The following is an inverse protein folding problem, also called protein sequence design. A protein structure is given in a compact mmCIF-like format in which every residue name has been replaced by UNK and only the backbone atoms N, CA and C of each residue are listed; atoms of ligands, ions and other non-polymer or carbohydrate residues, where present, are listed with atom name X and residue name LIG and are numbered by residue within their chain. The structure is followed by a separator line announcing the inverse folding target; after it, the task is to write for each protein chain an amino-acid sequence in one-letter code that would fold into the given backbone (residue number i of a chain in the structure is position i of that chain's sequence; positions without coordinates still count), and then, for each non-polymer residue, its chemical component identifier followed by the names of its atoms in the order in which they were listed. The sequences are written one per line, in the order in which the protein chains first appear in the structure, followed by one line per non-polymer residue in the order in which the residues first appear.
data_IF_529806210002
#
_entry.id   IF_529806210002
#
_cell.length_a   1.000
_cell.length_b   1.000
_cell.length_c   1.000
_cell.angle_alpha   90.00
_cell.angle_beta   90.00
_cell.angle_gamma   90.00
#
_symmetry.space_group_name_H-M   'P 1'
#
loop_
_entity.id
_entity.type
_entity.pdbx_description
1 polymer ?
#
# COMPACT_ATOMS: atom_id res chain seq x y z
N UNK A 1 7.42 -9.96 -0.04
CA UNK A 1 8.53 -9.65 0.87
C UNK A 1 9.01 -7.99 0.07
N UNK A 2 8.43 -7.43 0.23
CA UNK A 2 9.29 -6.42 0.04
C UNK A 2 8.79 -4.97 0.70
N UNK A 3 9.38 -3.76 1.57
CA UNK A 3 9.45 -3.15 1.82
C UNK A 3 8.88 -1.83 0.91
N UNK A 4 7.83 -1.08 0.82
CA UNK A 4 7.36 -0.02 -0.26
C UNK A 4 7.66 1.31 0.46
N UNK A 5 8.23 2.65 0.15
CA UNK A 5 8.55 3.77 0.81
C UNK A 5 7.49 4.49 1.14
N UNK A 6 7.01 4.41 2.10
CA UNK A 6 5.96 5.20 3.11
C UNK A 6 5.54 6.73 2.52
N UNK A 7 4.65 7.63 1.88
CA UNK A 7 4.66 8.94 1.58
C UNK A 7 3.99 9.14 2.83
N UNK A 8 4.30 10.74 2.89
CA UNK A 8 4.57 11.28 4.10
C UNK A 8 3.21 12.30 3.77
N UNK A 9 2.22 13.39 4.63
CA UNK A 9 2.12 14.23 4.02
C UNK A 9 3.29 16.21 3.66
N UNK A 10 2.50 16.76 3.13
CA UNK A 10 1.80 17.22 2.45
C UNK A 10 1.83 16.36 0.80
N UNK A 11 2.30 15.23 0.68
CA UNK A 11 2.58 14.71 -0.88
C UNK A 11 0.62 14.71 -1.44
N UNK A 12 0.45 15.21 -2.74
CA UNK A 12 -0.65 14.97 -3.12
C UNK A 12 -1.38 13.90 -3.46
N UNK A 13 -0.47 13.21 -3.58
CA UNK A 13 -1.48 11.81 -3.90
C UNK A 13 -2.19 11.14 -2.44
N UNK A 14 -2.16 11.27 -1.59
CA UNK A 14 -2.64 11.36 -0.09
C UNK A 14 -4.07 12.03 -0.09
N UNK A 15 -4.13 13.10 -1.18
CA UNK A 15 -4.90 12.96 -1.23
C UNK A 15 -6.33 12.66 -2.67
N UNK A 16 -5.62 12.15 -3.52
CA UNK A 16 -6.25 11.72 -4.81
C UNK A 16 -7.16 10.27 -4.30
N UNK A 17 -8.07 10.53 -5.29
CA UNK A 17 -9.12 9.47 -5.28
C UNK A 17 -8.58 8.03 -5.99
N UNK A 18 -8.60 7.28 -4.93
CA UNK A 18 -8.14 5.80 -5.81
C UNK A 18 -9.20 5.39 -6.86
N UNK A 19 -8.64 4.44 -8.44
CA UNK A 19 -10.06 3.76 -8.76
C UNK A 19 -10.32 2.60 -8.61
N UNK A 20 -11.67 2.01 -8.59
CA UNK A 20 -11.92 0.93 -8.25
C UNK A 20 -10.92 -0.22 -8.74
N UNK A 21 -10.72 -1.60 -7.77
CA UNK A 21 -10.20 -2.70 -8.32
C UNK A 21 -11.06 -3.67 -9.09
N UNK A 22 -10.98 -3.68 -10.58
CA UNK A 22 -12.22 -4.41 -11.10
C UNK A 22 -11.62 -6.38 -11.17
N UNK A 23 -10.43 -6.34 -10.72
CA UNK A 23 -10.39 -7.78 -10.35
C UNK A 23 -9.23 -8.06 -9.49
N UNK A 24 -8.89 -8.88 -8.10
CA UNK A 24 -7.97 -9.75 -7.62
C UNK A 24 -7.06 -10.47 -8.71
N UNK A 25 -5.88 -10.15 -9.04
CA UNK A 25 -4.63 -10.20 -9.53
C UNK A 25 -3.83 -11.08 -8.71
N UNK A 26 -3.01 -12.29 -8.95
CA UNK A 26 -1.56 -12.53 -8.50
C UNK A 26 -1.16 -11.41 -7.68
N UNK A 27 -0.99 -10.83 -8.59
CA UNK A 27 0.26 -9.28 -8.87
C UNK A 27 -0.32 -8.68 -7.43
N UNK A 28 -1.92 -8.43 -7.43
CA UNK A 28 -2.53 -7.63 -6.42
C UNK A 28 -2.30 -8.13 -5.38
N UNK A 29 -2.29 -9.63 -5.33
CA UNK A 29 -2.42 -10.04 -4.02
C UNK A 29 -1.35 -9.83 -3.40
N UNK A 30 0.03 -10.04 -4.20
CA UNK A 30 1.59 -9.82 -4.07
C UNK A 30 1.75 -8.30 -3.52
N UNK A 31 1.32 -7.26 -4.11
CA UNK A 31 0.99 -5.74 -3.49
C UNK A 31 0.44 -5.67 -2.35
N UNK A 32 -0.51 -6.24 -1.58
CA UNK A 32 -1.04 -6.53 -0.45
C UNK A 32 -0.28 -7.23 0.70
N UNK A 33 0.63 -8.47 0.12
CA UNK A 33 1.75 -8.83 1.01
C UNK A 33 2.44 -8.15 1.52
N UNK A 34 2.98 -7.22 0.33
CA UNK A 34 4.09 -6.33 0.47
C UNK A 34 3.65 -5.15 1.29
N UNK A 35 2.56 -4.67 1.11
CA UNK A 35 1.73 -3.43 2.11
C UNK A 35 1.87 -3.79 3.06
N UNK A 36 1.74 -5.01 3.71
CA UNK A 36 1.26 -5.59 5.24
C UNK A 36 2.54 -5.72 5.68
N UNK A 37 3.75 -6.10 5.58
CA UNK A 37 5.11 -6.55 5.77
C UNK A 37 5.74 -5.26 5.89
N UNK A 38 5.19 -4.06 4.82
CA UNK A 38 5.51 -2.27 5.40
C UNK A 38 4.85 -1.51 6.23
N UNK A 39 3.44 -2.44 7.00
CA UNK A 39 2.74 -1.60 7.95
C UNK A 39 3.36 -1.88 8.78
N UNK A 40 3.67 -3.27 9.50
CA UNK A 40 4.66 -3.97 10.44
C UNK A 40 6.11 -3.71 10.42
N UNK A 41 6.62 -3.25 9.79
CA UNK A 41 8.10 -2.78 9.83
C UNK A 41 7.73 -1.35 10.16
N UNK A 42 6.67 -0.38 10.33
CA UNK A 42 6.56 1.32 10.51
C UNK A 42 5.53 1.02 11.62
N UNK A 43 5.99 0.04 12.39
CA UNK A 43 4.85 -0.17 13.84
C UNK A 43 3.27 0.04 13.39
N UNK A 44 2.90 0.17 12.59
CA UNK A 44 1.31 0.78 11.76
C UNK A 44 0.32 -0.34 12.08
N UNK A 45 -0.69 -0.42 12.26
CA UNK A 45 -2.26 -1.21 12.28
C UNK A 45 -2.90 -0.99 11.32
N UNK A 46 -3.09 -0.21 10.71
CA UNK A 46 -3.67 -0.50 9.19
C UNK A 46 -3.00 0.75 8.12
#
# INVERSE_FOLDING_TARGET
MAILPIIIAPDPRLKAECDPVEKVTPELVKLMDDMLDTMYDAPGIG
#
